data_IF_659407320322
#
_entry.id   IF_659407320322
#
_cell.length_a   1.000
_cell.length_b   1.000
_cell.length_c   1.000
_cell.angle_alpha   90.00
_cell.angle_beta   90.00
_cell.angle_gamma   90.00
#
_symmetry.space_group_name_H-M   'P 1'
#
loop_
_entity.id
_entity.type
_entity.pdbx_description
1 polymer ?
#
# COMPACT_ATOMS: atom_id res chain seq x y z
N UNK A 1 -4.54 4.41 -25.21
CA UNK A 1 -3.91 4.77 -23.11
C UNK A 1 -2.82 3.37 -23.56
N UNK A 2 -1.39 3.62 -23.49
CA UNK A 2 -0.44 2.41 -22.98
C UNK A 2 -0.70 2.24 -21.21
N UNK A 3 -0.10 1.50 -21.40
CA UNK A 3 0.19 0.84 -19.64
C UNK A 3 1.04 1.57 -18.99
N UNK A 4 2.16 1.95 -20.21
CA UNK A 4 3.42 2.66 -19.80
C UNK A 4 3.12 3.81 -19.16
N UNK A 5 1.78 5.10 -19.39
CA UNK A 5 1.07 6.29 -19.38
C UNK A 5 0.59 6.00 -17.94
N UNK A 6 0.51 5.25 -17.41
CA UNK A 6 -0.34 4.98 -15.68
C UNK A 6 0.87 4.35 -15.05
N UNK A 7 1.07 5.04 -13.70
CA UNK A 7 2.04 4.59 -12.58
C UNK A 7 1.42 3.74 -11.86
N UNK A 8 1.50 2.35 -11.20
CA UNK A 8 1.50 2.05 -9.97
C UNK A 8 2.01 2.12 -8.89
N UNK A 9 2.12 2.67 -7.86
CA UNK A 9 2.40 3.72 -6.80
C UNK A 9 2.12 2.42 -5.57
N UNK A 10 3.24 1.71 -5.45
CA UNK A 10 3.24 0.48 -4.23
C UNK A 10 3.49 0.92 -2.25
N UNK A 11 2.81 0.93 -1.71
CA UNK A 11 2.90 0.54 -0.61
C UNK A 11 4.34 0.09 0.16
N UNK A 12 5.04 0.33 0.43
CA UNK A 12 6.33 -0.23 0.98
C UNK A 12 6.44 0.24 2.84
N UNK A 13 6.20 -1.23 3.52
CA UNK A 13 6.84 -1.32 4.57
C UNK A 13 7.91 -2.30 5.35
N UNK A 14 8.17 -2.72 4.51
CA UNK A 14 9.39 -3.72 4.89
C UNK A 14 10.29 -3.80 3.95
N UNK A 15 11.60 -4.64 3.76
CA UNK A 15 12.22 -5.35 2.40
C UNK A 15 11.25 -6.46 1.85
N UNK A 16 10.85 -7.01 2.57
CA UNK A 16 9.97 -8.05 1.79
C UNK A 16 8.88 -7.99 0.93
N UNK A 17 8.56 -6.47 1.63
CA UNK A 17 7.18 -6.01 0.38
C UNK A 17 7.91 -5.11 -0.51
N UNK A 18 9.03 -3.87 -0.36
CA UNK A 18 9.78 -3.83 -1.54
C UNK A 18 10.09 -4.98 -2.68
N UNK A 19 11.04 -5.74 -2.07
CA UNK A 19 10.90 -7.04 -2.92
C UNK A 19 9.61 -7.55 -3.78
N UNK A 20 8.31 -7.59 -2.83
CA UNK A 20 7.09 -7.91 -3.44
C UNK A 20 6.18 -6.68 -4.49
N UNK A 21 6.54 -5.55 -3.88
CA UNK A 21 6.12 -4.58 -4.77
C UNK A 21 6.87 -4.61 -6.40
N UNK A 22 8.27 -4.94 -6.16
CA UNK A 22 8.98 -5.42 -7.60
C UNK A 22 8.87 -6.41 -8.41
N UNK A 23 8.17 -7.59 -7.94
CA UNK A 23 8.03 -8.76 -8.47
C UNK A 23 6.86 -8.63 -9.54
N UNK A 24 6.00 -7.87 -8.31
CA UNK A 24 4.95 -7.43 -8.73
C UNK A 24 4.33 -6.78 -10.06
N UNK A 25 5.79 -5.74 -10.50
CA UNK A 25 5.60 -4.99 -11.27
C UNK A 25 5.21 -3.85 -10.90
N UNK A 26 5.54 -3.24 -10.21
CA UNK A 26 5.21 -1.66 -9.33
C UNK A 26 5.93 -1.04 -10.24
N UNK A 27 5.85 0.30 -10.80
CA UNK A 27 6.07 1.42 -10.99
C UNK A 27 7.04 2.43 -9.72
N UNK A 28 6.33 2.62 -9.09
CA UNK A 28 7.01 3.61 -8.02
C UNK A 28 6.76 2.44 -6.78
N UNK A 29 7.16 2.93 -5.86
CA UNK A 29 7.26 1.92 -4.44
C UNK A 29 7.47 4.20 -3.55
N UNK A 30 6.75 3.98 -2.24
CA UNK A 30 6.27 4.87 -1.61
C UNK A 30 6.38 4.10 -0.14
N UNK A 31 7.39 4.79 0.76
CA UNK A 31 8.00 4.39 1.91
C UNK A 31 7.82 5.53 3.11
N UNK A 32 8.03 5.30 4.53
CA UNK A 32 8.09 6.14 5.13
C UNK A 32 9.85 6.33 6.21
N UNK A 33 10.64 6.68 6.34
CA UNK A 33 11.79 6.65 7.74
C UNK A 33 11.26 7.59 9.03
N UNK A 34 11.67 6.76 10.18
CA UNK A 34 11.20 7.69 11.79
C UNK A 34 9.93 7.91 11.65
N UNK A 35 10.01 9.43 12.22
CA UNK A 35 8.76 10.24 12.81
C UNK A 35 7.76 10.52 11.59
N UNK A 36 8.57 11.50 10.84
CA UNK A 36 8.14 12.28 9.54
C UNK A 36 7.31 11.93 8.68
N UNK A 37 5.95 10.56 8.67
CA UNK A 37 5.16 9.88 7.98
C UNK A 37 4.06 9.83 8.61
N UNK A 38 2.93 9.73 7.61
CA UNK A 38 1.29 9.96 8.31
C UNK A 38 1.27 8.36 9.39
N UNK A 39 2.15 6.79 9.14
CA UNK A 39 2.22 5.59 9.49
C UNK A 39 3.32 5.46 10.83
N UNK A 40 3.65 6.75 11.27
CA UNK A 40 5.06 6.12 11.88
C UNK A 40 4.87 5.60 13.12
N UNK A 41 3.62 5.61 13.68
CA UNK A 41 2.94 4.81 14.86
C UNK A 41 2.53 3.47 14.41
N UNK A 42 2.34 2.76 12.92
CA UNK A 42 1.11 2.14 13.07
C UNK A 42 2.26 0.97 12.02
N UNK A 43 3.18 1.35 11.01
CA UNK A 43 4.01 0.72 10.63
C UNK A 43 4.99 0.22 10.61
N UNK A 44 5.95 -0.77 10.77
CA UNK A 44 7.12 -0.79 10.72
C UNK A 44 8.14 0.32 9.95
N UNK A 45 8.66 1.29 10.38
CA UNK A 45 9.28 2.18 9.36
C UNK A 45 10.77 1.89 9.01
N UNK A 46 11.18 2.42 7.98
CA UNK A 46 12.74 2.63 7.70
C UNK A 46 13.47 3.20 8.42
N UNK A 47 14.88 3.11 8.98
CA UNK A 47 15.66 4.10 9.35
C UNK A 47 16.19 5.07 8.12
N UNK A 48 16.57 6.19 8.30
CA UNK A 48 17.66 6.98 7.55
C UNK A 48 18.71 6.26 6.76
N UNK A 49 19.40 4.82 7.55
CA UNK A 49 20.42 4.37 6.72
C UNK A 49 19.87 3.06 5.98
N UNK A 50 18.70 2.70 6.15
CA UNK A 50 17.95 2.31 5.24
C UNK A 50 17.79 2.90 3.90
N UNK A 51 17.91 3.91 3.70
CA UNK A 51 17.70 5.00 2.20
C UNK A 51 18.44 4.49 0.96
N UNK A 52 19.69 4.38 1.49
CA UNK A 52 20.95 3.97 0.08
C UNK A 52 20.13 2.92 -0.33
N UNK A 53 20.23 1.23 0.75
CA UNK A 53 19.90 0.01 0.18
C UNK A 53 18.06 0.15 -0.44
N UNK A 54 17.04 0.98 0.02
CA UNK A 54 16.23 1.10 -0.93
C UNK A 54 15.69 1.66 -2.29
N UNK A 55 16.71 3.18 -2.16
CA UNK A 55 16.93 3.39 -3.79
C UNK A 55 17.20 2.45 -4.78
N UNK A 56 18.49 1.93 -4.02
CA UNK A 56 19.56 1.04 -4.87
C UNK A 56 18.57 -0.03 -5.20
N UNK A 57 17.63 -0.78 -4.90
CA UNK A 57 16.89 -1.93 -4.78
C UNK A 57 15.68 -1.41 -5.77
N UNK A 58 15.46 -0.53 -5.43
CA UNK A 58 14.15 -0.14 -6.47
C UNK A 58 14.93 0.31 -7.86
N UNK A 59 15.50 1.15 -8.14
CA UNK A 59 16.15 1.72 -9.14
C UNK A 59 16.88 0.66 -9.90
N UNK A 60 17.29 -0.09 -9.97
CA UNK A 60 18.26 -1.57 -10.16
C UNK A 60 17.39 -2.41 -10.66
N UNK A 61 16.01 -2.34 -10.43
CA UNK A 61 14.87 -2.72 -11.07
C UNK A 61 14.12 -1.77 -12.23
N UNK A 62 14.32 -0.72 -11.96
CA UNK A 62 14.08 0.35 -12.94
C UNK A 62 12.50 0.92 -12.36
N UNK A 63 12.50 0.93 -10.69
CA UNK A 63 11.20 1.42 -10.00
C UNK A 63 12.02 2.38 -9.15
N UNK A 64 10.88 3.54 -9.21
CA UNK A 64 10.83 5.20 -8.56
C UNK A 64 10.93 4.96 -7.04
N UNK A 65 11.31 5.68 -5.98
CA UNK A 65 11.83 5.69 -4.90
C UNK A 65 11.25 6.91 -4.29
N UNK A 66 9.82 6.93 -3.90
CA UNK A 66 9.26 8.11 -3.14
C UNK A 66 8.76 8.07 -1.59
N UNK A 67 10.14 9.08 -1.05
CA UNK A 67 10.08 9.36 0.70
C UNK A 67 8.78 10.26 0.99
N UNK A 68 7.89 9.49 2.30
CA UNK A 68 6.71 10.16 2.74
C UNK A 68 7.55 10.88 3.70
N UNK A 69 7.29 12.78 3.47
CA UNK A 69 7.69 13.74 5.00
C UNK A 69 6.18 13.84 4.93
N UNK A 70 5.09 13.84 5.09
CA UNK A 70 4.11 13.90 5.14
C UNK A 70 2.86 14.64 6.26
N UNK A 71 3.65 14.74 7.68
CA UNK A 71 2.71 14.72 8.47
C UNK A 71 3.56 16.28 9.00
N UNK A 72 2.19 17.18 9.63
CA UNK A 72 2.53 18.48 9.86
C UNK A 72 3.86 18.86 10.63
N UNK A 73 4.62 19.67 10.18
CA UNK A 73 5.63 20.30 10.93
C UNK A 73 6.04 20.71 12.30
N UNK A 74 6.42 20.84 13.36
CA UNK A 74 6.64 21.80 14.57
C UNK A 74 8.26 22.60 14.18
N UNK A 75 8.11 23.75 15.06
CA UNK A 75 8.95 24.31 14.90
C UNK A 75 10.40 23.80 15.45
N UNK A 76 10.46 23.01 16.60
CA UNK A 76 12.08 22.27 17.02
C UNK A 76 12.01 21.08 16.24
N UNK A 77 11.17 20.90 15.12
CA UNK A 77 11.34 19.49 14.19
C UNK A 77 12.31 20.27 12.60
N UNK A 78 12.30 21.10 12.46
CA UNK A 78 12.76 21.87 11.36
C UNK A 78 13.95 21.71 10.61
N UNK A 79 15.12 21.36 11.78
CA UNK A 79 16.32 20.76 11.87
C UNK A 79 16.12 19.52 10.66
N UNK A 80 15.34 18.61 11.74
CA UNK A 80 15.61 16.95 11.33
C UNK A 80 14.49 17.02 9.60
N UNK A 81 13.64 17.62 9.28
CA UNK A 81 13.17 17.94 8.37
C UNK A 81 14.01 18.40 7.25
N UNK A 82 14.83 19.40 7.27
CA UNK A 82 16.15 19.39 6.50
C UNK A 82 16.73 18.03 6.44
N UNK A 83 17.52 17.88 7.32
CA UNK A 83 18.44 16.94 7.55
C UNK A 83 17.72 15.00 6.66
N UNK A 84 16.55 15.35 7.22
CA UNK A 84 15.83 14.00 6.06
C UNK A 84 15.84 13.93 4.27
N UNK A 85 15.51 15.15 4.38
CA UNK A 85 15.51 16.16 2.63
C UNK A 85 16.77 16.05 2.25
N UNK A 86 17.63 16.10 3.01
CA UNK A 86 18.89 16.38 2.45
C UNK A 86 19.83 15.10 2.32
N UNK A 87 19.08 13.76 3.17
CA UNK A 87 19.40 12.54 3.09
C UNK A 87 19.45 12.13 1.66
N UNK A 88 17.69 12.04 1.56
CA UNK A 88 17.11 11.38 0.70
C UNK A 88 17.31 12.15 -0.98
N UNK A 89 17.59 13.13 -1.16
CA UNK A 89 18.66 14.22 -1.87
C UNK A 89 19.81 13.22 -2.62
N UNK A 90 20.72 13.09 -1.21
CA UNK A 90 21.97 12.11 -1.62
C UNK A 90 21.81 10.75 -1.92
N UNK A 91 21.05 10.47 -0.95
CA UNK A 91 20.89 8.90 -1.90
C UNK A 91 20.02 8.63 -3.00
N UNK A 92 19.58 9.95 -3.66
CA UNK A 92 19.01 9.96 -5.49
C UNK A 92 17.32 9.44 -5.18
N UNK A 93 16.65 9.71 -3.98
CA UNK A 93 15.14 9.67 -4.31
C UNK A 93 14.83 10.59 -4.95
N UNK A 94 13.49 10.08 -6.09
CA UNK A 94 13.22 10.29 -7.23
C UNK A 94 12.05 11.47 -6.56
N UNK A 95 11.40 11.13 -5.61
CA UNK A 95 10.17 12.22 -4.68
C UNK A 95 10.04 12.04 -3.66
N UNK A 96 9.91 13.82 -3.01
CA UNK A 96 9.09 13.16 -1.70
C UNK A 96 7.61 13.64 -1.98
N UNK A 97 6.77 12.95 -0.83
CA UNK A 97 5.66 13.11 -0.89
C UNK A 97 5.34 13.89 0.86
N UNK A 98 4.73 15.36 0.34
CA UNK A 98 4.34 16.07 1.68
C UNK A 98 3.22 17.03 1.51
N UNK A 99 3.36 17.38 2.40
CA UNK A 99 1.76 18.53 2.80
C UNK A 99 2.17 19.63 3.57
N UNK A 100 3.06 20.00 4.51
CA UNK A 100 3.66 20.88 5.44
C UNK A 100 4.78 21.52 3.92
N UNK A 101 4.38 23.32 4.59
CA UNK A 101 4.95 23.85 3.23
C UNK A 101 6.72 23.66 3.89
N UNK A 102 6.90 23.44 5.21
CA UNK A 102 8.18 23.41 5.66
C UNK A 102 8.97 22.39 4.98
N UNK A 103 8.66 21.25 4.56
CA UNK A 103 8.93 20.08 3.63
C UNK A 103 9.29 20.61 2.01
N UNK A 104 7.61 21.11 1.76
CA UNK A 104 7.72 21.70 0.04
C UNK A 104 8.49 22.56 -0.27
N UNK A 105 8.75 23.76 0.72
CA UNK A 105 9.52 24.49 0.19
C UNK A 105 10.99 24.29 0.23
N UNK A 106 11.49 23.92 1.26
CA UNK A 106 13.03 23.06 1.48
C UNK A 106 13.34 22.53 0.31
N UNK A 107 12.66 21.80 -0.08
CA UNK A 107 12.43 20.12 -1.12
C UNK A 107 13.18 20.78 -2.01
N UNK A 108 12.22 22.17 -2.99
CA UNK A 108 12.08 22.24 -4.27
C UNK A 108 13.58 23.26 -4.06
N UNK A 109 13.95 24.07 -3.23
CA UNK A 109 14.91 24.96 -2.73
C UNK A 109 16.19 24.05 -3.20
N UNK A 110 16.34 22.80 -2.89
CA UNK A 110 17.28 22.23 -2.52
C UNK A 110 16.94 21.33 -3.91
N UNK A 111 15.82 21.46 -4.76
CA UNK A 111 15.75 20.48 -6.57
C UNK A 111 15.63 19.40 -5.93
N UNK A 112 14.73 18.72 -5.11
CA UNK A 112 14.01 17.76 -4.42
C UNK A 112 12.49 17.54 -5.07
N UNK A 113 12.27 16.98 -6.05
CA UNK A 113 10.99 16.62 -6.54
C UNK A 113 9.71 16.49 -5.54
N UNK A 114 8.54 16.83 -5.49
CA UNK A 114 7.51 16.76 -4.72
C UNK A 114 5.93 16.60 -5.26
N UNK A 115 5.45 15.77 -4.53
CA UNK A 115 4.49 15.10 -4.73
C UNK A 115 3.37 15.80 -3.44
N UNK A 116 2.56 16.07 -3.91
CA UNK A 116 1.52 16.94 -2.57
C UNK A 116 0.56 15.80 -2.36
N UNK A 117 0.17 15.65 -0.81
CA UNK A 117 -0.14 14.75 -0.38
C UNK A 117 -1.39 14.88 -0.03
N UNK A 118 -1.96 13.99 0.01
CA UNK A 118 -3.69 13.73 0.42
C UNK A 118 -4.35 14.65 1.15
N UNK A 119 -3.17 14.68 2.31
CA UNK A 119 -3.82 15.85 3.41
C UNK A 119 -3.99 17.46 3.30
N UNK A 120 -3.60 17.61 1.82
CA UNK A 120 -3.72 18.55 1.35
C UNK A 120 -4.95 19.51 0.79
N UNK A 121 -5.89 18.19 0.65
CA UNK A 121 -7.51 17.74 0.21
C UNK A 121 -7.55 19.07 -0.86
N UNK A 122 -6.60 18.40 -1.72
CA UNK A 122 -6.79 19.58 -3.08
C UNK A 122 -7.88 18.54 -4.16
N UNK A 123 -9.07 19.77 -3.91
CA UNK A 123 -10.73 19.15 -4.42
C UNK A 123 -11.12 20.08 -5.78
N UNK A 124 -10.16 21.26 -6.35
CA UNK A 124 -10.49 22.10 -7.33
C UNK A 124 -9.11 22.14 -8.28
N UNK A 125 -9.43 23.43 -9.53
CA UNK A 125 -8.15 23.33 -10.43
C UNK A 125 -7.54 24.51 -9.96
N UNK A 126 -8.11 25.28 -9.10
CA UNK A 126 -7.28 26.51 -8.71
C UNK A 126 -6.58 26.48 -7.51
N UNK A 127 -6.62 25.22 -6.86
CA UNK A 127 -5.76 24.48 -5.63
C UNK A 127 -4.60 23.87 -6.03
N UNK A 128 -5.15 23.35 -7.24
CA UNK A 128 -4.15 22.80 -8.29
C UNK A 128 -2.95 23.35 -8.88
N UNK A 129 -3.56 24.62 -9.51
CA UNK A 129 -2.35 25.85 -9.98
C UNK A 129 -1.95 26.10 -9.02
N UNK A 130 -2.33 26.24 -7.78
CA UNK A 130 -1.84 27.25 -6.72
C UNK A 130 -0.68 26.04 -6.45
N UNK A 131 -0.66 24.55 -5.69
CA UNK A 131 -0.04 23.51 -5.84
C UNK A 131 1.49 23.41 -7.05
N UNK A 132 0.97 23.84 -8.34
CA UNK A 132 2.16 23.49 -9.54
C UNK A 132 2.55 24.12 -9.27
N UNK A 133 3.22 25.24 -8.57
CA UNK A 133 3.92 26.35 -8.08
C UNK A 133 5.67 25.00 -7.87
N UNK A 134 5.29 24.11 -7.12
CA UNK A 134 5.89 23.54 -6.36
C UNK A 134 5.86 22.09 -6.34
N UNK A 135 4.91 22.01 -6.93
CA UNK A 135 4.96 20.07 -7.31
C UNK A 135 4.52 19.76 -9.02
N UNK A 136 5.02 18.54 -9.42
CA UNK A 136 4.47 18.00 -10.53
C UNK A 136 3.34 17.21 -10.27
N UNK A 137 3.22 16.59 -9.57
CA UNK A 137 1.68 15.55 -8.77
C UNK A 137 1.01 15.98 -7.81
N UNK A 138 0.32 16.09 -7.73
CA UNK A 138 -0.83 16.06 -7.05
C UNK A 138 -1.84 15.07 -6.45
N UNK A 139 -2.02 14.81 -5.30
CA UNK A 139 -3.18 13.82 -4.88
C UNK A 139 -4.29 14.60 -4.73
N UNK A 140 -5.53 13.98 -5.10
CA UNK A 140 -6.68 14.66 -5.01
C UNK A 140 -7.31 14.40 -3.54
N UNK A 141 -8.32 15.04 -3.45
CA UNK A 141 -9.14 14.53 -1.99
C UNK A 141 -10.18 13.52 -2.65
N UNK A 142 -9.76 12.61 -1.61
CA UNK A 142 -11.08 11.22 -1.94
C UNK A 142 -12.27 11.20 -1.65
N UNK A 143 -12.81 11.97 -1.29
CA UNK A 143 -14.20 12.35 -1.10
C UNK A 143 -14.77 12.92 -2.69
N UNK A 144 -13.87 13.60 -3.42
CA UNK A 144 -14.33 13.49 -5.20
C UNK A 144 -14.85 12.12 -6.02
N UNK A 145 -15.99 12.56 -6.85
CA UNK A 145 -16.42 11.60 -7.72
C UNK A 145 -15.37 11.69 -9.30
N UNK A 146 -15.57 10.59 -9.43
CA UNK A 146 -15.06 10.64 -11.16
C UNK A 146 -15.31 11.34 -11.53
N UNK A 147 -16.30 12.14 -12.06
CA UNK A 147 -17.01 13.01 -12.78
C UNK A 147 -16.47 14.45 -12.58
N UNK A 148 -15.82 14.55 -11.04
CA UNK A 148 -15.16 15.91 -10.43
C UNK A 148 -13.81 15.70 -10.70
N UNK A 149 -13.50 14.49 -10.83
CA UNK A 149 -11.84 14.40 -11.05
C UNK A 149 -11.79 14.69 -12.63
N UNK A 150 -12.58 14.58 -13.78
CA UNK A 150 -12.51 15.06 -14.92
C UNK A 150 -12.40 15.98 -15.36
N UNK A 151 -13.17 16.76 -14.30
CA UNK A 151 -13.29 18.11 -14.27
C UNK A 151 -12.07 19.11 -14.44
N UNK A 152 -11.57 18.39 -13.01
CA UNK A 152 -10.47 18.99 -12.53
C UNK A 152 -9.18 18.53 -13.88
N UNK A 153 -9.27 17.67 -14.04
CA UNK A 153 -8.11 17.24 -15.48
C UNK A 153 -8.42 18.41 -16.39
N UNK A 154 -9.47 18.05 -17.01
CA UNK A 154 -9.58 18.88 -18.68
C UNK A 154 -9.36 20.62 -17.62
N UNK A 155 -9.84 20.67 -16.60
CA UNK A 155 -8.98 22.45 -16.67
C UNK A 155 -7.84 22.72 -16.09
N UNK A 156 -7.04 21.60 -15.88
CA UNK A 156 -5.34 21.37 -16.39
C UNK A 156 -4.83 21.03 -17.32
N UNK A 157 -6.05 20.47 -18.36
CA UNK A 157 -5.17 20.67 -19.45
C UNK A 157 -5.80 21.96 -20.64
N UNK A 158 -6.75 22.24 -20.20
CA UNK A 158 -7.60 23.75 -21.23
C UNK A 158 -6.67 25.19 -20.63
N UNK A 159 -6.00 25.13 -19.51
CA UNK A 159 -5.49 26.02 -19.04
C UNK A 159 -3.75 26.07 -18.69
N UNK A 160 -3.34 24.84 -19.13
CA UNK A 160 -1.67 24.59 -19.64
C UNK A 160 -0.96 24.92 -18.18
N UNK A 161 -1.85 24.09 -16.73
CA UNK A 161 -1.34 24.13 -15.94
C UNK A 161 -0.33 22.70 -15.47
N UNK A 162 1.51 23.54 -15.17
CA UNK A 162 2.04 22.86 -15.81
C UNK A 162 2.67 23.20 -14.42
N UNK A 163 3.57 21.49 -13.78
CA UNK A 163 4.95 22.16 -12.50
C UNK A 163 5.84 22.18 -13.12
N UNK A 164 6.63 22.00 -11.86
CA UNK A 164 8.33 22.73 -12.15
C UNK A 164 8.88 22.07 -13.17
N UNK A 165 9.02 20.87 -13.78
CA UNK A 165 9.51 20.31 -14.73
C UNK A 165 8.77 21.09 -16.06
N UNK A 166 7.86 21.38 -16.12
CA UNK A 166 6.94 22.70 -17.57
C UNK A 166 6.00 21.47 -18.02
N UNK A 167 5.99 19.77 -17.25
CA UNK A 167 5.09 19.12 -17.90
C UNK A 167 3.68 19.33 -17.34
N UNK A 168 2.48 18.87 -17.71
CA UNK A 168 1.27 19.02 -17.25
C UNK A 168 0.88 18.49 -15.56
N UNK A 169 0.31 19.01 -15.02
CA UNK A 169 0.01 18.57 -13.32
C UNK A 169 -0.13 17.01 -13.74
N UNK A 170 0.34 16.38 -12.81
CA UNK A 170 -0.48 14.78 -12.74
C UNK A 170 -1.40 14.97 -11.88
N UNK A 171 -2.72 13.52 -12.02
CA UNK A 171 -3.36 13.27 -10.86
C UNK A 171 -3.13 11.96 -10.07
N UNK A 172 -2.44 12.17 -8.72
CA UNK A 172 -2.31 10.70 -8.48
C UNK A 172 -3.91 10.50 -7.28
N UNK A 173 -4.21 9.39 -7.49
CA UNK A 173 -5.71 9.06 -6.39
C UNK A 173 -5.51 7.77 -5.79
N UNK A 174 -5.82 7.23 -5.11
CA UNK A 174 -6.42 6.23 -3.68
C UNK A 174 -6.99 5.19 -4.85
N UNK A 175 -6.46 3.98 -5.55
CA UNK A 175 -6.95 2.90 -6.18
C UNK A 175 -7.24 1.67 -5.50
N UNK A 176 -6.56 1.25 -4.24
CA UNK A 176 -6.86 0.37 -3.52
C UNK A 176 -6.52 0.73 -2.19
N UNK A 177 -7.12 -0.11 -1.63
CA UNK A 177 -6.89 -0.13 0.44
C UNK A 177 -7.84 0.82 1.27
N UNK A 178 -7.25 0.99 2.33
CA UNK A 178 -8.01 1.25 3.42
C UNK A 178 -8.29 2.66 3.72
N UNK A 179 -9.79 3.14 3.51
CA UNK A 179 -10.79 4.26 3.72
C UNK A 179 -10.36 4.96 5.05
N UNK A 180 -10.02 6.06 5.22
CA UNK A 180 -10.57 6.89 6.60
C UNK A 180 -11.69 7.31 6.22
N UNK A 181 -12.33 7.32 7.89
CA UNK A 181 -13.53 7.43 8.08
C UNK A 181 -13.88 8.83 8.24
N UNK A 182 -12.34 10.04 8.28
CA UNK A 182 -12.10 11.30 8.48
C UNK A 182 -11.44 11.92 6.43
N UNK A 183 -11.85 13.31 7.03
CA UNK A 183 -11.05 13.95 5.59
C UNK A 183 -9.75 13.44 6.31
N UNK A 184 -8.52 13.05 5.26
CA UNK A 184 -7.27 12.72 5.56
C UNK A 184 -6.21 13.97 6.35
N UNK A 185 -5.50 13.73 7.31
CA UNK A 185 -5.17 14.41 7.98
C UNK A 185 -5.76 15.10 9.34
N UNK A 186 -7.31 15.43 9.21
CA UNK A 186 -8.06 16.04 9.78
C UNK A 186 -8.30 15.59 10.79
N UNK A 187 -8.56 14.38 11.53
CA UNK A 187 -9.19 13.43 12.49
C UNK A 187 -8.49 13.76 14.10
N UNK A 188 -9.31 13.94 14.69
CA UNK A 188 -9.19 14.21 15.87
C UNK A 188 -9.31 13.24 17.14
N UNK A 189 -9.69 12.02 16.68
CA UNK A 189 -10.61 11.21 17.42
C UNK A 189 -9.36 10.47 18.29
N UNK A 190 -7.90 10.10 17.77
CA UNK A 190 -6.76 9.77 18.44
C UNK A 190 -6.25 10.96 19.17
N UNK A 191 -6.30 11.81 18.97
CA UNK A 191 -5.91 12.77 19.78
C UNK A 191 -6.62 13.59 21.08
N UNK A 192 -8.17 13.25 20.75
CA UNK A 192 -8.85 13.10 22.20
C UNK A 192 -8.88 12.26 22.99
N UNK A 193 -8.79 10.86 22.71
CA UNK A 193 -8.76 9.66 23.41
C UNK A 193 -7.50 9.44 24.00
N UNK A 194 -6.66 9.62 23.22
CA UNK A 194 -5.29 9.40 23.52
C UNK A 194 -4.10 10.06 23.51
N UNK A 195 -3.96 11.47 23.24
CA UNK A 195 -2.91 12.68 23.29
C UNK A 195 -1.65 12.19 21.95
N UNK A 196 -3.00 11.33 20.58
CA UNK A 196 -1.64 11.22 19.88
C UNK A 196 -2.60 11.62 18.80
N UNK A 197 -2.06 12.74 17.69
CA UNK A 197 -2.36 13.10 16.96
C UNK A 197 -2.74 12.42 15.71
N UNK A 198 -3.38 12.39 14.51
CA UNK A 198 -3.28 11.63 13.58
C UNK A 198 -2.40 12.45 12.32
N UNK A 199 -2.95 13.70 12.60
CA UNK A 199 -1.88 14.13 11.21
C UNK A 199 -0.21 14.26 11.56
N UNK A 200 -0.18 13.93 12.76
CA UNK A 200 1.73 13.95 13.44
C UNK A 200 1.77 12.51 13.25
N UNK A 201 1.12 11.15 12.75
CA UNK A 201 1.59 10.05 12.09
C UNK A 201 1.08 9.17 13.57
N UNK A 202 0.50 9.20 14.47
CA UNK A 202 -0.18 8.59 15.66
C UNK A 202 -1.32 8.28 15.95
N UNK A 203 -1.84 8.08 14.42
CA UNK A 203 -3.69 7.07 14.55
C UNK A 203 -3.61 6.11 15.00
N UNK A 204 -4.43 5.91 16.08
CA UNK A 204 -4.33 4.69 16.85
C UNK A 204 -5.51 3.81 16.31
N UNK A 205 -6.09 4.43 15.29
CA UNK A 205 -7.40 3.74 14.24
C UNK A 205 -8.54 3.54 15.21
N UNK A 206 -8.93 4.06 16.35
CA UNK A 206 -9.75 4.20 17.53
C UNK A 206 -11.53 3.79 16.51
N UNK A 207 -11.28 4.48 14.74
CA UNK A 207 -12.38 4.13 14.48
C UNK A 207 -13.04 2.52 13.87
N UNK A 208 -11.59 1.94 14.27
CA UNK A 208 -11.80 0.47 13.96
C UNK A 208 -12.35 -0.68 15.06
N UNK A 209 -12.74 0.32 16.45
CA UNK A 209 -13.10 -0.76 17.03
C UNK A 209 -14.77 -0.58 17.22
N UNK A 210 -15.33 -1.80 17.75
CA UNK A 210 -17.02 -1.67 17.97
C UNK A 210 -17.30 -0.46 19.07
N UNK A 211 -18.74 0.09 18.77
CA UNK A 211 -18.94 1.56 19.64
C UNK A 211 -20.62 0.82 19.42
N UNK A 212 -20.99 0.76 20.88
CA UNK A 212 -22.35 1.71 20.89
C UNK A 212 -22.76 2.93 21.06
N UNK A 213 -23.79 3.58 20.48
CA UNK A 213 -24.17 4.45 20.88
C UNK A 213 -25.57 4.82 21.43
N UNK A 214 -25.57 5.05 22.68
CA UNK A 214 -26.69 5.38 23.38
C UNK A 214 -27.18 6.85 23.46
N UNK A 215 -28.59 7.40 23.47
CA UNK A 215 -29.12 8.36 23.78
C UNK A 215 -29.39 8.31 25.17
N UNK A 216 -28.47 9.74 25.73
CA UNK A 216 -28.51 10.06 27.35
C UNK A 216 -29.45 10.62 27.67
N UNK A 217 -30.83 10.99 26.69
CA UNK A 217 -32.17 11.20 27.06
C UNK A 217 -33.32 10.35 27.07
N UNK A 218 -33.10 9.85 26.48
CA UNK A 218 -33.94 8.39 26.19
C UNK A 218 -33.60 7.12 26.82
N UNK A 219 -32.30 7.27 26.70
CA UNK A 219 -31.78 5.66 27.38
C UNK A 219 -31.48 4.67 25.91
N UNK A 220 -32.76 4.83 24.82
CA UNK A 220 -31.94 4.19 23.63
C UNK A 220 -31.10 3.93 23.35
N UNK A 221 -30.56 2.48 23.37
CA UNK A 221 -29.11 1.95 22.54
C UNK A 221 -29.28 2.08 20.94
N UNK A 222 -28.63 2.57 20.42
CA UNK A 222 -28.43 2.02 19.05
C UNK A 222 -27.34 0.99 18.87
N UNK A 223 -28.44 0.20 19.46
CA UNK A 223 -27.52 -1.27 18.56
C UNK A 223 -27.73 -1.35 16.74
N UNK A 224 -26.40 -1.02 16.39
CA UNK A 224 -26.24 -0.68 15.09
C UNK A 224 -25.56 -2.50 14.89
N UNK A 225 -25.96 -3.57 15.21
CA UNK A 225 -26.04 -5.04 15.19
C UNK A 225 -24.46 -5.36 15.08
N UNK A 226 -24.11 -4.95 16.26
CA UNK A 226 -22.09 -5.07 16.64
C UNK A 226 -21.55 -4.44 15.50
N UNK A 227 -22.13 -3.23 14.36
CA UNK A 227 -21.22 -3.06 13.30
C UNK A 227 -19.80 -2.47 13.46
N UNK A 228 -19.03 -1.87 12.97
CA UNK A 228 -18.45 -1.30 13.05
C UNK A 228 -18.56 0.33 11.90
N UNK A 229 -19.52 1.02 12.53
CA UNK A 229 -20.40 2.29 11.91
C UNK A 229 -19.02 3.43 11.34
N UNK A 230 -17.90 3.21 12.55
CA UNK A 230 -16.85 4.01 12.25
C UNK A 230 -15.81 3.39 11.35
N UNK A 231 -15.78 2.43 11.04
CA UNK A 231 -14.80 1.44 10.13
C UNK A 231 -15.33 1.41 8.86
N UNK A 232 -14.89 2.31 7.84
CA UNK A 232 -15.25 2.24 6.22
C UNK A 232 -14.67 0.50 5.75
N UNK A 233 -15.36 -0.11 4.56
CA UNK A 233 -14.75 -0.93 3.70
C UNK A 233 -13.57 -0.31 2.94
N UNK A 234 -12.85 -1.03 2.60
CA UNK A 234 -11.62 -0.97 1.92
C UNK A 234 -11.86 -0.81 0.48
N UNK A 235 -11.21 0.42 -0.14
CA UNK A 235 -11.83 0.84 -1.45
C UNK A 235 -11.02 0.09 -2.35
N UNK A 236 -11.81 -0.41 -3.46
CA UNK A 236 -11.25 -1.11 -4.49
C UNK A 236 -11.78 -0.86 -5.69
N UNK A 237 -11.16 -0.24 -6.66
CA UNK A 237 -11.29 0.29 -8.36
C UNK A 237 -11.64 -0.84 -8.87
N UNK A 238 -11.13 -1.60 -8.85
CA UNK A 238 -10.86 -3.27 -10.34
C UNK A 238 -12.09 -3.12 -11.13
N UNK A 239 -13.04 -2.56 -10.48
CA UNK A 239 -14.69 -3.23 -11.21
C UNK A 239 -14.60 -1.73 -12.40
N UNK A 240 -14.38 -0.71 -12.20
CA UNK A 240 -14.50 0.59 -12.88
C UNK A 240 -12.74 1.40 -13.14
N UNK A 241 -11.82 -0.15 -13.11
CA UNK A 241 -10.53 0.98 -13.00
C UNK A 241 -10.28 1.68 -14.69
N UNK A 242 -11.11 0.83 -15.89
CA UNK A 242 -11.28 1.83 -17.02
C UNK A 242 -11.86 3.50 -16.68
N UNK A 243 -13.05 3.44 -16.23
CA UNK A 243 -13.33 5.04 -15.78
C UNK A 243 -12.67 5.69 -14.95
N UNK A 244 -11.81 4.73 -13.81
CA UNK A 244 -10.90 5.69 -13.02
C UNK A 244 -9.52 6.66 -14.01
N UNK A 245 -9.18 5.48 -14.66
CA UNK A 245 -7.81 6.34 -15.49
C UNK A 245 -8.58 7.05 -16.36
N UNK A 246 -10.02 7.02 -17.19
CA UNK A 246 -10.49 7.90 -18.30
C UNK A 246 -10.80 9.19 -17.62
N UNK A 247 -10.74 9.25 -15.98
CA UNK A 247 -11.08 10.44 -15.42
C UNK A 247 -9.99 11.63 -15.78
N UNK A 248 -8.53 10.68 -15.82
CA UNK A 248 -7.25 11.76 -16.24
C UNK A 248 -6.41 11.08 -14.88
N UNK A 249 -6.73 10.28 -14.14
CA UNK A 249 -5.64 9.83 -13.19
C UNK A 249 -4.56 9.35 -13.47
N UNK A 250 -3.46 9.42 -13.41
CA UNK A 250 -2.25 9.02 -13.91
C UNK A 250 -1.10 8.02 -13.17
N UNK A 251 -1.13 8.38 -11.86
CA UNK A 251 -0.50 7.97 -10.70
C UNK A 251 -1.92 6.76 -9.33
N UNK A 252 -1.94 5.37 -9.56
CA UNK A 252 -2.82 4.68 -8.98
C UNK A 252 -1.74 4.57 -7.72
N UNK A 253 -2.01 4.82 -6.50
CA UNK A 253 -1.78 4.89 -5.31
C UNK A 253 -2.79 4.02 -4.35
N UNK A 254 -1.75 2.79 -3.96
CA UNK A 254 -2.01 1.68 -3.13
C UNK A 254 -1.95 2.25 -1.96
N UNK A 255 -2.94 1.92 -0.69
CA UNK A 255 -2.27 2.19 0.93
C UNK A 255 -2.81 1.03 1.30
N UNK A 256 -1.26 0.71 2.10
CA UNK A 256 -1.21 -0.14 2.78
C UNK A 256 0.59 -0.96 3.13
N UNK A 257 1.08 0.30 3.89
CA UNK A 257 2.18 0.53 4.42
C UNK A 257 2.89 -0.44 5.40
N UNK A 258 1.40 -0.46 6.20
CA UNK A 258 1.38 -1.83 7.34
C UNK A 258 0.77 -3.19 7.19
N UNK A 259 0.86 -3.02 5.61
CA UNK A 259 0.38 -4.70 5.36
C UNK A 259 1.26 -5.79 4.59
N UNK A 260 1.38 -6.88 5.18
CA UNK A 260 2.37 -7.89 4.79
C UNK A 260 2.84 -7.65 2.97
N UNK A 261 3.92 -8.09 3.15
CA UNK A 261 4.47 -8.75 1.52
C UNK A 261 3.32 -9.17 0.56
N UNK A 262 2.53 -10.10 0.93
CA UNK A 262 2.09 -10.67 0.55
C UNK A 262 0.34 -10.13 -0.24
N UNK A 263 0.13 -9.33 0.39
CA UNK A 263 -0.63 -7.61 -0.23
C UNK A 263 -0.48 -7.12 -0.90
N UNK A 264 0.88 -6.60 -0.64
CA UNK A 264 1.14 -6.22 -1.82
C UNK A 264 1.48 -6.21 -2.97
N UNK A 265 2.33 -7.81 -3.06
CA UNK A 265 2.14 -8.19 -4.34
C UNK A 265 0.65 -8.86 -5.07
N UNK A 266 -0.72 -9.72 -4.22
CA UNK A 266 -1.34 -9.45 -5.05
C UNK A 266 -2.10 -8.16 -5.72
N UNK A 267 -2.30 -7.26 -4.45
CA UNK A 267 -2.93 -6.31 -5.20
C UNK A 267 -1.89 -5.07 -6.50
N UNK A 268 -0.43 -5.41 -6.42
CA UNK A 268 0.10 -4.59 -7.84
C UNK A 268 0.31 -5.69 -8.61
N UNK A 269 -0.12 -7.55 -8.58
CA UNK A 269 -0.80 -8.09 -9.66
C UNK A 269 -1.54 -7.63 -10.89
N UNK A 270 -2.59 -7.71 -9.46
CA UNK A 270 -4.07 -7.66 -10.24
C UNK A 270 -4.24 -6.15 -10.78
N UNK A 271 -4.00 -5.00 -10.10
CA UNK A 271 -3.87 -3.74 -11.07
C UNK A 271 -3.06 -3.65 -11.91
N UNK A 272 -2.05 -4.17 -12.16
CA UNK A 272 -1.09 -4.27 -13.84
C UNK A 272 -1.67 -5.71 -14.70
N UNK A 273 -2.05 -6.46 -14.18
CA UNK A 273 -3.51 -7.32 -15.16
C UNK A 273 -4.18 -6.63 -15.50
N UNK A 274 -5.24 -5.87 -14.63
CA UNK A 274 -6.18 -4.98 -15.39
C UNK A 274 -5.54 -3.94 -16.18
N UNK A 275 -4.78 -3.11 -16.02
CA UNK A 275 -4.21 -1.69 -17.11
C UNK A 275 -3.85 -2.71 -18.37
N UNK A 276 -2.84 -3.74 -18.11
CA UNK A 276 -2.79 -4.47 -19.55
C UNK A 276 -4.00 -5.36 -20.50
N UNK A 277 -5.01 -5.60 -19.90
CA UNK A 277 -5.98 -5.68 -20.05
C UNK A 277 -6.83 -4.26 -20.81
N UNK A 278 -7.06 -3.44 -19.75
CA UNK A 278 -7.17 -2.37 -20.85
C UNK A 278 -6.49 -1.88 -21.86
N UNK A 279 -5.41 -1.89 -22.02
CA UNK A 279 -4.21 -1.58 -23.21
C UNK A 279 -4.62 -2.68 -24.20
N UNK A 280 -5.13 -4.03 -23.98
CA UNK A 280 -4.83 -4.98 -25.18
C UNK A 280 -6.38 -5.07 -25.07
N UNK A 281 -7.60 -3.98 -25.06
CA UNK A 281 -8.92 -3.65 -25.22
C UNK A 281 -9.98 -4.90 -24.62
N UNK A 282 -9.52 -6.05 -23.47
CA UNK A 282 -9.74 -7.20 -23.21
C UNK A 282 -10.64 -6.99 -22.15
N UNK A 283 -10.12 -6.04 -21.21
CA UNK A 283 -11.09 -5.32 -19.82
C UNK A 283 -12.53 -5.58 -19.87
N UNK A 284 -12.89 -6.78 -19.51
CA UNK A 284 -14.50 -6.96 -19.11
C UNK A 284 -15.05 -7.23 -17.79
N UNK A 285 -16.16 -7.32 -17.21
CA UNK A 285 -16.76 -7.46 -15.84
C UNK A 285 -16.52 -8.50 -15.19
N UNK A 286 -16.39 -9.61 -16.61
CA UNK A 286 -16.60 -10.97 -15.98
C UNK A 286 -13.93 -11.09 -15.59
N UNK A 287 -13.29 -10.49 -16.08
CA UNK A 287 -12.03 -9.94 -15.68
C UNK A 287 -11.86 -9.48 -14.42
N UNK A 288 -12.73 -8.12 -14.41
CA UNK A 288 -12.90 -7.28 -13.09
C UNK A 288 -12.99 -8.17 -11.82
N UNK A 289 -14.55 -8.81 -11.70
CA UNK A 289 -14.93 -9.59 -10.87
C UNK A 289 -13.74 -11.02 -10.41
N UNK A 290 -12.68 -11.59 -11.55
CA UNK A 290 -12.30 -12.45 -11.01
C UNK A 290 -10.64 -11.89 -10.29
N UNK A 291 -10.64 -10.61 -11.03
CA UNK A 291 -9.43 -9.86 -10.18
C UNK A 291 -9.89 -9.39 -8.52
N UNK A 292 -10.61 -8.89 -8.45
CA UNK A 292 -11.73 -8.74 -7.28
C UNK A 292 -11.75 -10.40 -6.23
N UNK A 293 -11.78 -11.28 -6.83
CA UNK A 293 -12.06 -12.33 -6.38
C UNK A 293 -10.45 -12.72 -5.59
N UNK A 294 -9.50 -12.28 -6.46
CA UNK A 294 -8.30 -12.99 -5.87
C UNK A 294 -7.81 -11.76 -4.98
N UNK A 295 -7.87 -10.51 -4.79
CA UNK A 295 -8.04 -9.35 -4.10
C UNK A 295 -8.33 -10.05 -2.50
N UNK A 296 -9.51 -10.36 -2.54
CA UNK A 296 -10.44 -10.74 -1.38
C UNK A 296 -9.84 -11.74 -0.71
N UNK A 297 -8.56 -12.57 -1.22
CA UNK A 297 -7.82 -13.20 -0.88
C UNK A 297 -6.57 -12.94 0.32
N UNK A 298 -6.33 -11.41 0.33
CA UNK A 298 -5.51 -10.71 0.76
C UNK A 298 -6.27 -10.12 1.82
N UNK A 299 -5.44 -9.77 2.99
CA UNK A 299 -6.22 -8.66 4.12
C UNK A 299 -7.60 -7.68 3.41
N UNK A 300 -8.36 -7.32 3.36
CA UNK A 300 -9.52 -6.64 3.47
C UNK A 300 -10.62 -6.32 4.59
N UNK A 301 -11.05 -5.15 4.44
CA UNK A 301 -12.41 -5.29 5.26
C UNK A 301 -13.55 -5.43 4.56
N UNK A 302 -13.71 -5.97 3.53
CA UNK A 302 -14.77 -5.83 2.35
C UNK A 302 -14.38 -4.93 1.23
N UNK A 303 -14.85 -5.10 0.43
CA UNK A 303 -14.88 -3.57 -0.69
C UNK A 303 -15.92 -2.71 -1.12
N UNK A 304 -15.42 -1.80 -1.55
CA UNK A 304 -16.40 -0.63 -2.17
C UNK A 304 -15.92 0.26 -2.68
N UNK A 305 -16.28 1.08 -3.71
CA UNK A 305 -15.92 2.00 -4.73
C UNK A 305 -15.57 3.25 -4.32
N UNK A 306 -15.78 3.89 -2.65
CA UNK A 306 -15.28 4.82 -1.96
C UNK A 306 -16.45 6.15 -2.91
N UNK A 307 -16.33 7.15 -2.49
CA UNK A 307 -16.98 8.27 -3.24
C UNK A 307 -16.97 8.11 -4.76
N UNK A 308 -16.37 8.01 -5.04
CA UNK A 308 -15.89 7.74 -6.94
C UNK A 308 -17.09 7.54 -7.76
N UNK A 309 -18.38 6.64 -7.47
CA UNK A 309 -19.62 6.83 -8.18
C UNK A 309 -20.62 7.67 -7.54
N UNK A 310 -20.25 8.35 -6.57
CA UNK A 310 -21.09 9.72 -6.45
C UNK A 310 -21.97 9.02 -5.16
N UNK A 311 -22.10 8.36 -4.31
CA UNK A 311 -23.30 7.40 -3.61
C UNK A 311 -22.70 8.24 -2.24
N UNK A 312 -24.04 8.69 -1.53
CA UNK A 312 -23.56 9.77 -0.79
C UNK A 312 -23.67 8.89 0.75
N UNK A 313 -23.80 7.44 0.99
CA UNK A 313 -23.77 6.79 2.36
C UNK A 313 -22.02 5.84 2.35
N UNK A 314 -21.31 5.51 3.44
CA UNK A 314 -20.25 5.29 3.29
C UNK A 314 -20.72 3.26 3.25
N UNK A 315 -20.41 2.76 3.29
CA UNK A 315 -20.21 1.18 3.38
C UNK A 315 -19.16 0.85 4.40
N UNK A 316 -20.08 0.03 5.23
CA UNK A 316 -18.63 -0.06 6.59
C UNK A 316 -19.20 -1.43 6.88
N UNK A 317 -17.78 -2.14 7.45
CA UNK A 317 -16.87 -3.67 7.61
C UNK A 317 -18.31 -3.82 8.70
N UNK A 318 -18.12 -5.10 8.57
CA UNK A 318 -18.97 -5.80 9.19
C UNK A 318 -17.97 -6.77 10.53
N UNK A 319 -17.27 -6.48 9.56
CA UNK A 319 -15.94 -8.00 10.58
C UNK A 319 -14.59 -6.63 11.23
N UNK A 320 -14.28 -7.35 12.60
CA UNK A 320 -13.23 -7.09 13.11
C UNK A 320 -11.75 -7.70 12.48
N UNK A 321 -10.90 -6.67 11.92
CA UNK A 321 -9.82 -7.43 11.38
C UNK A 321 -10.07 -7.32 9.87
N UNK A 322 -9.28 -8.48 9.39
CA UNK A 322 -9.64 -9.50 8.30
C UNK A 322 -10.42 -10.02 7.66
N UNK A 323 -11.18 -10.06 6.40
CA UNK A 323 -12.45 -10.38 5.40
C UNK A 323 -11.58 -11.38 4.60
N UNK A 324 -10.57 -11.07 4.58
CA UNK A 324 -9.45 -12.30 3.77
C UNK A 324 -10.42 -13.58 3.74
N UNK A 325 -10.60 -14.17 2.26
CA UNK A 325 -11.14 -15.47 2.21
C UNK A 325 -9.79 -16.54 2.59
N UNK A 326 -8.80 -15.97 2.37
CA UNK A 326 -7.66 -16.62 2.63
C UNK A 326 -6.54 -16.54 4.28
N UNK A 327 -6.06 -17.06 5.00
CA UNK A 327 -5.65 -16.95 5.99
C UNK A 327 -3.97 -17.62 5.89
N UNK A 328 -3.13 -16.64 6.03
CA UNK A 328 -2.01 -17.34 6.62
C UNK A 328 -1.89 -17.63 7.46
N UNK A 329 -0.96 -18.97 7.88
CA UNK A 329 -0.39 -19.50 9.01
C UNK A 329 1.20 -19.56 8.77
N UNK A 330 1.93 -19.58 9.97
CA UNK A 330 3.28 -19.51 9.51
C UNK A 330 3.60 -21.27 10.36
N UNK A 331 4.44 -21.44 9.33
CA UNK A 331 5.12 -22.85 9.24
C UNK A 331 6.37 -23.15 9.82
N UNK A 332 7.50 -22.46 9.36
CA UNK A 332 8.53 -22.43 9.49
C UNK A 332 10.23 -21.47 8.62
N UNK A 333 10.92 -21.63 8.80
CA UNK A 333 12.53 -20.85 8.61
C UNK A 333 13.29 -21.71 7.96
N UNK A 334 13.56 -21.15 6.89
CA UNK A 334 14.68 -21.87 5.96
C UNK A 334 16.19 -21.50 6.87
N UNK A 335 16.61 -22.86 6.69
CA UNK A 335 18.09 -23.07 7.44
C UNK A 335 18.91 -23.01 6.26
N UNK A 336 18.44 -23.57 5.26
CA UNK A 336 19.30 -23.70 3.69
C UNK A 336 18.57 -23.45 2.52
N UNK A 337 19.59 -23.09 1.52
CA UNK A 337 19.19 -23.60 0.50
C UNK A 337 20.08 -24.01 -0.55
N UNK A 338 19.63 -25.34 -0.94
CA UNK A 338 20.77 -25.99 -1.95
C UNK A 338 20.21 -25.45 -3.00
N UNK A 339 21.27 -24.95 -3.81
CA UNK A 339 21.26 -24.09 -5.32
C UNK A 339 20.62 -25.28 -6.58
N UNK A 340 21.83 -26.07 -6.12
CA UNK A 340 21.79 -27.22 -7.41
C UNK A 340 20.94 -28.00 -7.62
N UNK A 341 20.26 -28.29 -6.75
CA UNK A 341 18.88 -29.23 -6.70
C UNK A 341 17.47 -28.79 -6.25
N UNK A 342 17.92 -27.18 -5.86
CA UNK A 342 16.54 -26.56 -5.80
C UNK A 342 15.75 -26.54 -4.71
N UNK A 343 16.43 -26.91 -3.67
CA UNK A 343 15.50 -27.64 -2.25
C UNK A 343 15.56 -26.79 -1.42
N UNK A 344 14.78 -25.94 -0.59
CA UNK A 344 15.25 -25.24 0.50
C UNK A 344 14.95 -26.43 1.86
N UNK A 345 15.72 -26.48 2.67
CA UNK A 345 16.01 -26.93 4.22
C UNK A 345 14.84 -25.84 4.78
N UNK A 346 14.35 -26.64 5.45
CA UNK A 346 12.72 -25.50 6.57
C UNK A 346 12.53 -26.34 8.09
N UNK A 347 13.01 -25.59 8.72
CA UNK A 347 12.73 -26.12 9.96
C UNK A 347 11.61 -26.05 10.40
N UNK A 348 10.33 -26.70 10.68
CA UNK A 348 9.11 -26.66 10.91
C UNK A 348 8.99 -26.28 12.58
N UNK A 349 8.70 -24.28 12.95
CA UNK A 349 8.74 -24.30 14.07
C UNK A 349 7.17 -24.49 14.81
N UNK A 350 6.18 -24.21 13.87
CA UNK A 350 4.72 -23.64 14.55
C UNK A 350 3.60 -24.81 13.88
N UNK A 351 3.69 -24.47 12.93
CA UNK A 351 2.60 -25.26 12.33
C UNK A 351 2.75 -26.62 11.18
N UNK A 352 2.18 -27.85 11.03
CA UNK A 352 2.73 -28.45 10.33
C UNK A 352 2.64 -27.94 8.95
N UNK A 353 3.50 -29.47 7.95
CA UNK A 353 3.06 -28.97 6.89
C UNK A 353 2.73 -30.33 5.63
N UNK A 354 2.35 -30.61 5.05
CA UNK A 354 1.48 -31.60 4.23
C UNK A 354 1.91 -31.52 2.63
N UNK A 355 1.82 -32.38 2.17
CA UNK A 355 1.76 -32.35 0.46
C UNK A 355 0.56 -31.69 0.16
N UNK A 356 0.33 -31.14 -0.88
CA UNK A 356 -0.53 -30.59 -1.79
C UNK A 356 -1.08 -29.57 -0.91
N UNK A 357 -0.64 -28.92 0.07
CA UNK A 357 -0.79 -27.56 0.77
C UNK A 357 -0.55 -26.41 -0.20
N UNK A 358 -1.08 -25.18 -0.25
CA UNK A 358 -0.39 -23.86 -1.04
C UNK A 358 0.34 -23.28 0.49
N UNK A 359 1.49 -23.26 -0.17
CA UNK A 359 2.28 -22.16 0.25
C UNK A 359 2.97 -21.02 0.07
N UNK A 360 3.65 -20.13 1.22
CA UNK A 360 4.92 -19.00 0.15
C UNK A 360 5.99 -19.12 1.09
N UNK A 361 6.99 -18.98 0.55
CA UNK A 361 8.45 -18.37 1.32
C UNK A 361 8.35 -16.54 1.06
N UNK A 362 8.98 -16.12 2.19
CA UNK A 362 8.60 -14.62 2.17
C UNK A 362 10.35 -14.25 2.98
N UNK A 363 11.05 -13.56 2.73
CA UNK A 363 12.17 -12.75 2.35
C UNK A 363 12.61 -11.46 2.37
N UNK A 364 13.25 -11.06 2.22
CA UNK A 364 13.69 -9.38 2.14
C UNK A 364 14.42 -9.62 0.58
N UNK A 365 14.81 -10.24 -0.07
CA UNK A 365 15.37 -10.27 -1.35
C UNK A 365 14.73 -11.43 -1.89
N UNK A 366 13.78 -12.44 -1.55
CA UNK A 366 13.05 -13.77 -2.10
C UNK A 366 11.72 -12.55 -2.54
N UNK A 367 11.07 -11.56 -1.78
CA UNK A 367 9.95 -11.48 -2.05
C UNK A 367 9.06 -12.20 -1.42
N UNK A 368 7.82 -12.50 -2.60
CA UNK A 368 7.61 -13.95 -1.82
C UNK A 368 6.99 -14.63 -3.26
N UNK A 369 7.35 -16.15 -2.92
CA UNK A 369 7.38 -17.21 -3.80
C UNK A 369 6.28 -18.13 -3.33
N UNK A 370 5.70 -18.13 -4.40
CA UNK A 370 4.08 -18.98 -3.71
C UNK A 370 4.04 -20.38 -4.82
N UNK A 371 3.86 -21.22 -4.05
CA UNK A 371 3.89 -22.75 -4.83
C UNK A 371 3.05 -23.47 -4.09
N UNK A 372 2.05 -24.40 -4.60
CA UNK A 372 1.80 -25.79 -4.53
C UNK A 372 2.55 -26.59 -3.75
N UNK A 373 2.46 -27.12 -2.94
CA UNK A 373 3.87 -28.09 -1.93
C UNK A 373 3.87 -29.81 -2.92
N UNK A 374 4.14 -30.05 -3.86
CA UNK A 374 4.11 -31.16 -4.71
C UNK A 374 4.45 -32.47 -4.34
N UNK A 375 6.07 -32.03 -3.27
CA UNK A 375 6.67 -33.20 -2.56
C UNK A 375 7.47 -33.04 -1.34
N UNK A 376 7.54 -33.66 -0.15
CA UNK A 376 8.20 -33.08 0.97
C UNK A 376 9.40 -34.73 1.22
N UNK A 377 10.35 -34.25 2.10
CA UNK A 377 11.20 -35.08 2.56
C UNK A 377 11.75 -34.53 3.91
N UNK A 378 11.51 -35.80 4.65
CA UNK A 378 12.11 -35.91 5.89
C UNK A 378 13.22 -35.56 6.39
N UNK A 379 13.84 -35.59 6.80
CA UNK A 379 15.54 -35.18 7.18
C UNK A 379 16.88 -36.52 7.09
N UNK A 380 15.92 -37.58 6.86
CA UNK A 380 16.90 -38.55 6.16
C UNK A 380 16.68 -38.56 4.71
N UNK A 381 15.92 -37.51 3.80
CA UNK A 381 15.86 -37.32 2.52
C UNK A 381 14.54 -38.73 2.12
N UNK A 382 14.13 -39.15 3.26
CA UNK A 382 12.75 -40.04 2.82
C UNK A 382 11.39 -39.55 1.95
N UNK A 383 10.64 -39.64 0.79
CA UNK A 383 9.12 -39.07 1.08
C UNK A 383 8.32 -38.69 1.66
N UNK A 384 8.00 -37.78 2.44
CA UNK A 384 6.95 -37.67 3.52
C UNK A 384 5.45 -37.21 3.09
N UNK A 385 4.39 -37.73 3.85
CA UNK A 385 2.94 -37.14 3.01
C UNK A 385 3.01 -36.07 4.00
N UNK A 386 3.43 -35.65 5.65
CA UNK A 386 3.49 -34.48 6.02
C UNK A 386 4.63 -34.69 7.36
N UNK A 387 5.10 -33.31 7.64
CA UNK A 387 5.78 -33.36 8.47
C UNK A 387 5.36 -32.44 10.18
N UNK A 388 6.12 -32.80 11.01
CA UNK A 388 5.56 -32.45 12.84
C UNK A 388 5.87 -31.06 12.86
N UNK A 389 5.77 -29.83 13.92
CA UNK A 389 6.66 -28.81 14.42
C UNK A 389 7.87 -30.15 14.60
N UNK A 390 8.91 -28.90 14.89
CA UNK A 390 9.98 -29.43 15.27
C UNK A 390 11.56 -30.13 14.43
N UNK A 391 10.47 -30.70 13.73
CA UNK A 391 11.32 -31.42 12.35
C UNK A 391 11.97 -30.10 11.17
N UNK A 392 13.40 -30.93 10.94
CA UNK A 392 13.80 -30.26 9.52
C UNK A 392 12.84 -31.22 8.27
N UNK A 393 12.52 -30.22 7.16
CA UNK A 393 11.92 -30.87 5.51
C UNK A 393 12.95 -30.52 5.08
N UNK A 394 12.82 -30.99 3.40
CA UNK A 394 13.40 -30.64 2.51
C UNK A 394 11.89 -30.07 1.35
N UNK A 395 11.88 -29.03 0.98
CA UNK A 395 10.71 -28.65 0.02
C UNK A 395 11.78 -27.80 -1.41
N UNK A 396 11.28 -28.40 -2.11
CA UNK A 396 11.70 -28.34 -3.68
C UNK A 396 11.33 -26.84 -3.88
N UNK A 397 11.93 -25.87 -4.80
CA UNK A 397 10.88 -24.71 -5.45
C UNK A 397 12.17 -24.17 -6.17
N UNK A 398 11.32 -23.80 -7.60
CA UNK A 398 11.67 -23.22 -8.82
C UNK A 398 12.46 -21.52 -8.31
N UNK A 399 11.92 -21.05 -7.88
CA UNK A 399 12.42 -19.66 -6.82
C UNK A 399 13.65 -19.87 -6.35
N UNK A 400 14.27 -18.91 -6.49
CA UNK A 400 15.48 -19.00 -5.13
C UNK A 400 15.12 -18.43 -3.78
N UNK A 401 15.31 -19.07 -3.10
CA UNK A 401 15.18 -19.00 -1.54
C UNK A 401 16.76 -18.57 -0.89
N UNK A 402 16.20 -18.28 0.32
CA UNK A 402 17.39 -17.27 1.07
C UNK A 402 17.08 -18.13 2.56
N UNK A 403 18.64 -18.28 3.45
CA UNK A 403 18.49 -18.70 4.64
C UNK A 403 17.64 -17.65 5.22
N UNK A 404 17.28 -17.92 5.99
CA UNK A 404 16.35 -16.98 7.30
C UNK A 404 15.01 -16.97 6.34
N UNK A 405 14.91 -16.93 5.08
CA UNK A 405 13.52 -16.78 4.58
C UNK A 405 12.37 -17.33 5.21
N UNK A 406 11.28 -17.33 5.71
CA UNK A 406 9.89 -17.68 6.38
C UNK A 406 9.24 -18.29 5.68
N UNK A 407 8.87 -19.56 6.11
CA UNK A 407 7.52 -20.46 5.04
C UNK A 407 6.55 -19.98 5.88
N UNK A 408 5.19 -20.35 5.14
CA UNK A 408 4.10 -19.58 5.48
C UNK A 408 3.01 -20.49 4.66
N UNK A 409 1.98 -21.28 5.07
CA UNK A 409 0.82 -21.61 4.44
C UNK A 409 -0.69 -21.36 4.39
N UNK A 410 -1.13 -21.67 3.10
CA UNK A 410 -2.63 -20.81 3.00
C UNK A 410 -3.78 -21.79 3.85
N UNK A 411 -4.45 -21.05 4.96
CA UNK A 411 -5.44 -21.71 5.07
C UNK A 411 -7.08 -21.02 4.78
#
# INVERSE_FOLDING_TARGET
MQRSEIEIMAPVGSYEALAAAIQAGADSVYFGVGKLNMRSASAANFTLDDLAKIVATAHAAGVKAYLTVNTIVYEDEMQTVHEVIDRAKAEGIDAIIATDFAAILYARRIGVEVHISTQSNISNSETVKFFSQWADTVVLARELTLEQVAQIHRQIVENDIRGPRGELVEIEMFAHGALCMSISGKCYLSLYETNCSANRGACRQLCRRKYTVTDTETGAALDIDGRYVLSPKDLCTVDFLDRFIGSGVRVLKIEGRARGAEYVKRVVECYDEALRAIEAGTYTPALAAGLKERLATVFNRGFWEGYYAGRPVAEHSQHYGSAATRRKVYVGKVTNFYKRISVAEVLVEAAPLSVGEDIFFMGATTGIAEQTLAELHDTDGTPAQSVAQGTLCAVHTDTPIHRGDQLYKFV
#
